data_IF_361200637075
#
_entry.id   IF_361200637075
#
_cell.length_a   1.000
_cell.length_b   1.000
_cell.length_c   1.000
_cell.angle_alpha   90.00
_cell.angle_beta   90.00
_cell.angle_gamma   90.00
#
_symmetry.space_group_name_H-M   'P 1'
#
loop_
_entity.id
_entity.type
_entity.pdbx_description
1 polymer ?
#
# COMPACT_ATOMS: atom_id res chain seq x y z
N UNK A 1 -10.22 7.06 -40.98
CA UNK A 1 -10.07 7.80 -39.62
C UNK A 1 -10.53 6.96 -38.22
N UNK A 2 -9.09 6.58 -38.00
CA UNK A 2 -8.95 5.59 -36.33
C UNK A 2 -9.90 6.54 -35.35
N UNK A 3 -11.04 5.79 -35.24
CA UNK A 3 -11.34 6.62 -34.02
C UNK A 3 -10.46 6.68 -32.68
N UNK A 4 -10.48 7.55 -32.35
CA UNK A 4 -9.24 8.09 -31.00
C UNK A 4 -10.06 7.36 -29.52
N UNK A 5 -9.74 6.11 -29.36
CA UNK A 5 -9.93 5.23 -28.22
C UNK A 5 -9.57 6.00 -27.22
N UNK A 6 -10.65 6.10 -26.54
CA UNK A 6 -10.89 6.72 -24.81
C UNK A 6 -10.69 5.93 -23.79
N UNK A 7 -9.83 5.74 -22.98
CA UNK A 7 -9.70 4.92 -21.82
C UNK A 7 -10.20 5.64 -20.76
N UNK A 8 -10.70 5.24 -19.59
CA UNK A 8 -10.92 5.84 -18.40
C UNK A 8 -9.78 5.11 -17.22
N UNK A 9 -9.37 5.81 -16.51
CA UNK A 9 -8.28 5.55 -15.42
C UNK A 9 -8.46 4.43 -14.63
N UNK A 10 -9.96 3.84 -14.44
CA UNK A 10 -10.79 2.89 -13.70
C UNK A 10 -10.36 1.93 -14.63
N UNK A 11 -10.73 1.97 -15.78
CA UNK A 11 -10.66 0.64 -16.96
C UNK A 11 -9.29 -0.23 -16.94
N UNK A 12 -8.26 0.66 -16.64
CA UNK A 12 -6.64 -0.17 -16.54
C UNK A 12 -6.38 -0.14 -15.04
N UNK A 13 -7.29 -0.02 -13.79
CA UNK A 13 -7.08 -0.18 -12.57
C UNK A 13 -7.15 -1.91 -12.24
N UNK A 14 -5.37 -2.54 -12.04
CA UNK A 14 -5.65 -3.81 -11.85
C UNK A 14 -6.30 -3.97 -10.30
N UNK A 15 -6.95 -5.34 -10.31
CA UNK A 15 -8.01 -5.63 -9.50
C UNK A 15 -7.25 -7.08 -8.62
N UNK A 16 -7.11 -6.50 -7.45
CA UNK A 16 -6.21 -8.00 -6.49
C UNK A 16 -7.59 -8.79 -6.21
N UNK A 17 -7.13 -10.09 -6.57
CA UNK A 17 -8.34 -11.31 -6.10
C UNK A 17 -8.77 -11.31 -4.58
N UNK A 18 -9.76 -11.39 -4.43
CA UNK A 18 -10.74 -11.50 -3.45
C UNK A 18 -10.37 -12.57 -2.45
N UNK A 19 -10.50 -13.54 -3.19
CA UNK A 19 -9.75 -15.03 -2.89
C UNK A 19 -8.28 -15.58 -2.59
N UNK A 20 -7.79 -15.29 -1.42
CA UNK A 20 -6.62 -15.42 -0.57
C UNK A 20 -6.85 -16.40 0.47
N UNK A 21 -5.73 -17.06 0.89
CA UNK A 21 -5.67 -18.29 1.79
C UNK A 21 -5.48 -16.99 3.14
N UNK A 22 -6.92 -17.14 4.30
CA UNK A 22 -7.05 -16.41 5.16
C UNK A 22 -5.42 -16.99 6.50
N UNK A 23 -5.31 -18.18 6.21
CA UNK A 23 -4.17 -18.57 7.15
C UNK A 23 -3.10 -18.08 6.71
N UNK A 24 -2.65 -17.77 5.67
CA UNK A 24 -1.08 -16.70 5.64
C UNK A 24 -1.50 -15.35 5.99
N UNK A 25 -2.85 -14.74 5.81
CA UNK A 25 -2.60 -13.46 6.06
C UNK A 25 -4.45 -12.79 6.17
N UNK A 26 -4.57 -12.91 7.61
CA UNK A 26 -6.05 -12.37 8.10
C UNK A 26 -6.15 -11.01 7.93
N UNK A 27 -6.81 -10.44 7.35
CA UNK A 27 -7.06 -8.71 8.18
C UNK A 27 -7.68 -8.00 9.01
N UNK A 28 -8.90 -9.03 9.28
CA UNK A 28 -9.98 -8.67 10.15
C UNK A 28 -9.03 -8.54 11.49
N UNK A 29 -7.86 -8.84 11.92
CA UNK A 29 -7.23 -8.72 13.55
C UNK A 29 -6.86 -7.17 13.17
N UNK A 30 -6.96 -6.75 11.68
CA UNK A 30 -6.51 -5.23 12.15
C UNK A 30 -7.76 -3.89 11.89
N UNK A 31 -9.03 -4.65 11.97
CA UNK A 31 -10.24 -3.54 11.67
C UNK A 31 -10.18 -2.72 12.86
N UNK A 32 -10.07 -3.05 14.21
CA UNK A 32 -10.26 -2.08 15.30
C UNK A 32 -9.27 -0.99 15.01
N UNK A 33 -7.87 -1.26 14.79
CA UNK A 33 -6.66 -0.68 13.99
C UNK A 33 -7.11 0.50 13.20
N UNK A 34 -7.62 0.14 12.37
CA UNK A 34 -8.17 0.59 10.90
C UNK A 34 -9.42 1.45 11.10
N UNK A 35 -10.11 1.09 12.47
CA UNK A 35 -11.55 2.32 12.73
C UNK A 35 -11.06 3.07 13.55
N UNK A 36 -10.06 3.02 14.02
CA UNK A 36 -9.71 4.24 14.89
C UNK A 36 -8.49 5.17 14.01
N UNK A 37 -7.94 4.76 12.90
CA UNK A 37 -6.95 5.20 12.26
C UNK A 37 -7.55 6.24 11.48
N UNK A 38 -8.82 5.48 10.46
CA UNK A 38 -9.38 6.04 9.49
C UNK A 38 -10.70 6.80 9.54
N UNK A 39 -11.21 6.69 10.97
CA UNK A 39 -12.55 7.03 11.66
C UNK A 39 -13.38 6.55 10.69
N UNK A 40 -14.39 7.00 9.95
CA UNK A 40 -15.47 7.12 9.04
C UNK A 40 -14.72 7.27 7.82
N UNK A 41 -13.86 7.20 7.06
CA UNK A 41 -13.55 7.14 5.77
C UNK A 41 -12.89 5.97 5.29
N UNK A 42 -14.54 5.35 5.28
CA UNK A 42 -14.08 3.79 4.86
C UNK A 42 -13.42 3.55 3.29
N UNK A 43 -13.17 4.11 2.51
CA UNK A 43 -12.09 4.52 1.29
C UNK A 43 -10.77 4.40 1.89
N UNK A 44 -10.18 5.13 2.83
CA UNK A 44 -8.96 4.44 3.25
C UNK A 44 -8.52 3.19 3.85
N UNK A 45 -9.81 2.48 4.20
CA UNK A 45 -9.84 1.30 5.35
C UNK A 45 -9.70 0.36 3.77
N UNK A 46 -10.37 0.65 2.43
CA UNK A 46 -10.36 -0.61 1.59
C UNK A 46 -9.26 -0.44 0.72
N UNK A 47 -8.63 0.79 0.51
CA UNK A 47 -7.18 1.21 0.04
C UNK A 47 -6.08 0.17 0.97
N UNK A 48 -5.98 0.33 2.32
CA UNK A 48 -5.28 -0.23 2.85
C UNK A 48 -5.03 -2.17 3.06
N UNK A 49 -6.67 -2.34 2.96
CA UNK A 49 -7.30 -3.86 3.01
C UNK A 49 -6.91 -4.27 1.47
N UNK A 50 -7.03 -3.50 0.69
CA UNK A 50 -6.46 -4.05 -0.88
C UNK A 50 -4.83 -4.58 -0.97
N UNK A 51 -3.90 -3.47 -0.87
CA UNK A 51 -2.78 -3.48 -0.70
C UNK A 51 -2.24 -4.57 0.51
N UNK A 52 -2.81 -4.68 1.34
CA UNK A 52 -2.26 -5.71 2.37
C UNK A 52 -2.35 -7.02 1.88
N UNK A 53 -3.82 -7.15 1.49
CA UNK A 53 -4.00 -8.52 0.56
C UNK A 53 -3.04 -9.02 0.07
N UNK A 54 -2.60 -8.04 -1.31
CA UNK A 54 -1.90 -8.03 -2.49
C UNK A 54 -0.21 -8.20 -1.64
N UNK A 55 0.01 -7.81 -0.88
CA UNK A 55 1.56 -8.12 -0.51
C UNK A 55 1.51 -9.14 0.37
N UNK A 56 0.84 -9.31 1.48
CA UNK A 56 0.37 -10.83 2.56
C UNK A 56 -0.48 -11.94 2.08
N UNK A 57 -1.49 -11.60 0.87
CA UNK A 57 -2.14 -12.48 0.39
C UNK A 57 -1.43 -13.87 0.21
N UNK A 58 -0.19 -13.87 -0.36
CA UNK A 58 0.72 -14.89 -0.78
C UNK A 58 0.00 -15.23 -2.56
N UNK A 59 -0.86 -14.22 -2.92
CA UNK A 59 -1.52 -15.26 -4.50
C UNK A 59 -1.11 -14.59 -5.38
N UNK A 60 -0.13 -13.66 -4.86
CA UNK A 60 0.94 -12.76 -6.09
C UNK A 60 2.22 -12.85 -5.52
N UNK A 61 3.10 -13.17 -6.29
CA UNK A 61 4.30 -12.83 -6.39
C UNK A 61 5.34 -11.53 -6.79
N UNK A 62 4.63 -11.00 -7.61
CA UNK A 62 5.07 -10.33 -8.27
C UNK A 62 3.67 -9.00 -9.03
N UNK A 63 3.87 -7.77 -9.76
CA UNK A 63 3.37 -6.80 -10.26
C UNK A 63 2.81 -7.80 -11.90
N UNK A 64 3.75 -8.65 -11.90
CA UNK A 64 3.92 -9.52 -13.79
C UNK A 64 2.47 -10.65 -13.20
N UNK A 65 2.56 -11.08 -12.08
CA UNK A 65 1.93 -12.14 -11.98
C UNK A 65 0.39 -11.21 -11.68
N UNK A 66 0.33 -9.85 -11.07
CA UNK A 66 -0.75 -9.40 -11.15
C UNK A 66 -1.50 -8.70 -12.25
N UNK A 67 -0.81 -8.69 -12.92
CA UNK A 67 -0.92 -8.26 -14.70
C UNK A 67 -1.06 -9.35 -15.80
N UNK A 68 -0.53 -10.52 -15.26
CA UNK A 68 -1.25 -11.68 -16.70
C UNK A 68 -2.70 -11.80 -16.28
N UNK A 69 -3.21 -12.08 -15.12
CA UNK A 69 -4.21 -12.28 -14.26
C UNK A 69 -5.71 -11.25 -14.92
N UNK A 70 -5.09 -9.67 -14.78
CA UNK A 70 -5.81 -8.39 -15.47
C UNK A 70 -6.05 -8.62 -17.03
N UNK A 71 -4.71 -8.91 -17.65
CA UNK A 71 -4.55 -8.84 -18.94
C UNK A 71 -5.43 -9.63 -19.54
N UNK A 72 -5.81 -10.84 -18.92
CA UNK A 72 -6.67 -12.01 -19.30
C UNK A 72 -8.25 -11.64 -18.93
N UNK A 73 -8.80 -11.20 -18.20
CA UNK A 73 -9.67 -10.55 -17.27
C UNK A 73 -10.42 -9.14 -18.31
N UNK A 74 -9.52 -8.48 -18.30
CA UNK A 74 -9.76 -7.27 -18.95
C UNK A 74 -9.37 -6.72 -20.17
N UNK A 75 -10.79 -6.75 -21.05
CA UNK A 75 -10.60 -6.30 -22.59
C UNK A 75 -10.17 -4.83 -22.74
N UNK A 76 -10.67 -3.94 -21.75
CA UNK A 76 -9.52 -2.81 -22.14
C UNK A 76 -8.37 -2.88 -22.17
N UNK A 77 -7.26 -3.86 -21.01
CA UNK A 77 -6.14 -3.66 -21.19
C UNK A 77 -5.97 -4.37 -22.76
N UNK A 78 -6.48 -5.55 -23.24
CA UNK A 78 -6.31 -5.88 -24.30
C UNK A 78 -6.57 -4.43 -25.67
N UNK A 79 -7.64 -3.97 -25.42
CA UNK A 79 -7.85 -3.22 -26.53
C UNK A 79 -6.49 -2.20 -26.26
N UNK A 80 -5.78 -1.90 -24.99
CA UNK A 80 -5.00 -0.91 -24.76
C UNK A 80 -3.53 -1.55 -24.98
N UNK A 81 -3.08 -2.87 -25.09
CA UNK A 81 -2.08 -3.67 -25.22
C UNK A 81 -2.40 -4.16 -26.05
N UNK A 82 -1.57 -4.56 -27.17
CA UNK A 82 -1.43 -5.40 -28.68
C UNK A 82 -0.98 -7.30 -28.15
N UNK A 83 -0.02 -6.93 -27.06
CA UNK A 83 0.22 -7.91 -26.18
C UNK A 83 0.50 -8.23 -24.89
N UNK A 84 0.58 -9.26 -24.21
CA UNK A 84 0.74 -9.27 -22.66
C UNK A 84 2.06 -8.69 -22.63
N UNK A 85 2.98 -9.03 -23.20
CA UNK A 85 4.18 -9.09 -23.60
C UNK A 85 4.73 -7.24 -23.46
N UNK A 86 3.27 -6.22 -24.44
CA UNK A 86 3.36 -5.06 -24.49
C UNK A 86 3.36 -4.31 -23.08
N UNK A 87 2.43 -5.00 -22.58
CA UNK A 87 1.50 -4.53 -21.16
C UNK A 87 2.65 -5.16 -20.44
N UNK A 88 3.40 -5.73 -20.27
CA UNK A 88 4.23 -6.06 -19.18
C UNK A 88 5.55 -5.26 -19.40
N UNK A 89 6.18 -4.98 -20.44
CA UNK A 89 7.01 -4.02 -20.62
C UNK A 89 6.56 -2.45 -20.39
N UNK A 90 5.25 -2.33 -19.80
CA UNK A 90 4.92 -0.67 -19.77
C UNK A 90 5.05 -0.46 -18.03
N UNK A 91 5.39 -1.51 -17.47
CA UNK A 91 5.25 -1.89 -15.99
C UNK A 91 6.18 -1.27 -15.56
N UNK A 92 6.27 -0.83 -13.97
CA UNK A 92 7.47 -0.58 -13.45
C UNK A 92 7.36 -1.45 -12.35
N UNK A 93 8.61 -2.28 -12.24
CA UNK A 93 9.27 -3.45 -11.72
C UNK A 93 8.79 -4.26 -11.30
N UNK A 94 8.41 -5.00 -12.88
CA UNK A 94 7.29 -5.89 -13.06
C UNK A 94 7.53 -7.40 -12.29
N UNK A 95 9.33 -7.14 -11.89
CA UNK A 95 9.43 -8.60 -11.18
C UNK A 95 9.43 -8.47 -9.45
N UNK A 96 9.00 -6.96 -9.02
CA UNK A 96 8.26 -6.81 -7.61
C UNK A 96 6.96 -6.82 -7.23
N UNK A 97 6.40 -7.03 -5.86
CA UNK A 97 5.49 -6.66 -5.29
C UNK A 97 5.43 -4.72 -5.46
N UNK A 98 4.99 -4.27 -6.27
CA UNK A 98 4.65 -3.08 -6.83
C UNK A 98 3.33 -2.75 -6.69
N UNK A 99 2.68 -1.58 -6.21
CA UNK A 99 1.71 -1.01 -6.81
C UNK A 99 1.78 0.42 -6.57
N UNK A 100 0.55 1.49 -7.54
CA UNK A 100 0.41 2.66 -7.30
C UNK A 100 -1.02 3.05 -6.77
N UNK A 101 -1.15 3.84 -5.65
CA UNK A 101 -2.40 3.86 -5.00
C UNK A 101 -3.13 5.72 -5.47
N UNK A 102 -4.29 5.38 -6.16
CA UNK A 102 -4.64 6.85 -6.63
C UNK A 102 -5.70 7.65 -6.06
N UNK A 103 -5.44 8.12 -4.94
CA UNK A 103 -6.25 9.30 -4.22
C UNK A 103 -6.65 10.39 -4.55
N UNK A 104 -7.58 11.19 -4.34
CA UNK A 104 -7.71 12.42 -4.55
C UNK A 104 -6.78 13.39 -3.48
N UNK A 105 -6.52 15.17 -3.44
CA UNK A 105 -6.37 15.22 -2.61
C UNK A 105 -7.06 15.76 -1.79
N UNK A 106 -6.65 16.16 -0.39
CA UNK A 106 -7.47 15.98 0.79
C UNK A 106 -8.22 14.93 1.22
N UNK A 107 -8.46 13.54 0.87
CA UNK A 107 -8.63 12.33 1.33
C UNK A 107 -8.09 12.19 2.10
N UNK A 108 -6.52 12.48 2.68
CA UNK A 108 -5.74 11.62 3.43
C UNK A 108 -5.12 10.86 3.19
N UNK A 109 -4.31 10.56 2.10
CA UNK A 109 -3.35 9.97 1.61
C UNK A 109 -2.24 9.32 2.84
N UNK A 110 -1.83 10.49 3.51
CA UNK A 110 -0.67 10.01 4.72
C UNK A 110 -1.35 9.16 5.61
N UNK A 111 -2.64 8.36 5.88
CA UNK A 111 -3.32 7.83 6.92
C UNK A 111 -2.88 6.47 6.73
N UNK A 112 -3.27 6.46 4.70
CA UNK A 112 -3.37 5.06 3.98
C UNK A 112 -1.82 4.35 4.27
N UNK A 113 -0.60 5.50 3.99
CA UNK A 113 0.72 5.31 4.22
C UNK A 113 1.13 4.50 5.19
N UNK A 114 0.58 5.18 6.43
CA UNK A 114 0.95 5.16 7.70
C UNK A 114 0.65 3.59 7.75
N UNK A 115 -1.56 3.44 7.79
CA UNK A 115 -1.74 2.14 8.50
C UNK A 115 -1.08 1.12 7.56
N UNK A 116 -0.46 1.36 6.02
CA UNK A 116 0.45 -0.14 5.34
C UNK A 116 1.41 -0.34 5.80
N UNK A 117 2.27 0.80 6.37
CA UNK A 117 3.60 0.56 7.03
C UNK A 117 3.49 0.32 8.81
N UNK A 118 2.45 0.51 9.29
CA UNK A 118 2.29 -0.02 10.53
C UNK A 118 2.18 -1.35 10.95
N UNK A 119 1.31 -1.87 9.52
CA UNK A 119 0.73 -3.08 9.65
C UNK A 119 2.15 -4.26 9.16
N UNK A 120 2.69 -3.72 7.68
CA UNK A 120 3.54 -4.50 7.70
C UNK A 120 4.87 -4.52 8.37
N UNK A 121 5.30 -4.01 9.04
CA UNK A 121 5.84 -4.08 10.63
C UNK A 121 5.10 -4.73 11.18
N UNK A 122 3.91 -4.79 11.76
CA UNK A 122 3.66 -5.55 12.61
C UNK A 122 3.55 -7.40 12.32
N UNK A 123 2.79 -7.40 11.24
CA UNK A 123 3.51 -8.54 10.36
C UNK A 123 4.69 -9.03 10.56
N UNK A 124 5.82 -7.93 10.84
CA UNK A 124 7.20 -8.59 10.09
C UNK A 124 7.66 -9.11 8.99
N UNK A 125 6.42 -8.55 7.48
CA UNK A 125 7.13 -8.66 6.34
C UNK A 125 7.67 -7.87 5.94
N UNK A 126 7.83 -6.81 6.24
CA UNK A 126 9.08 -5.72 6.75
C UNK A 126 9.82 -5.67 7.79
N UNK A 127 10.90 -5.09 7.88
CA UNK A 127 12.47 -4.70 9.30
C UNK A 127 11.80 -3.30 9.21
N UNK A 128 12.03 -2.62 8.15
CA UNK A 128 11.91 -1.13 8.08
C UNK A 128 11.38 -0.39 7.05
N UNK A 129 10.76 0.77 7.17
CA UNK A 129 10.16 1.51 5.97
C UNK A 129 10.07 2.36 5.64
N UNK A 130 10.80 2.92 4.23
CA UNK A 130 10.78 4.26 4.05
C UNK A 130 9.98 4.60 3.12
N UNK A 131 9.79 6.02 3.33
CA UNK A 131 8.80 7.07 2.72
C UNK A 131 9.52 8.40 1.98
N UNK A 132 9.51 8.19 0.87
CA UNK A 132 10.30 9.43 -0.18
C UNK A 132 9.36 10.71 -0.16
N UNK A 133 9.25 11.80 -0.11
CA UNK A 133 8.55 12.92 -0.54
C UNK A 133 9.44 13.61 -1.27
N UNK A 134 8.43 15.10 -1.72
CA UNK A 134 9.56 15.76 -3.17
C UNK A 134 9.87 17.27 -2.48
N UNK A 135 9.00 17.51 -1.00
CA UNK A 135 9.88 18.68 -0.54
C UNK A 135 10.23 18.48 1.44
N UNK A 136 11.02 19.08 2.12
CA UNK A 136 11.55 19.88 3.07
C UNK A 136 10.00 20.00 4.03
N UNK A 137 9.19 20.49 3.12
CA UNK A 137 8.03 21.31 3.70
C UNK A 137 6.78 20.11 4.33
N UNK A 138 7.42 19.32 2.97
CA UNK A 138 6.06 17.42 3.15
C UNK A 138 6.58 16.60 4.28
N UNK A 139 8.35 16.44 4.21
CA UNK A 139 8.38 15.66 5.03
C UNK A 139 8.67 16.19 6.50
N UNK A 140 8.79 17.56 6.47
CA UNK A 140 8.29 17.89 7.93
C UNK A 140 6.99 17.66 8.62
N UNK A 141 6.03 17.66 7.60
CA UNK A 141 4.37 17.79 8.08
C UNK A 141 4.23 15.94 7.82
N UNK A 142 5.18 15.12 7.35
CA UNK A 142 4.73 13.60 7.27
C UNK A 142 5.24 13.03 8.75
N UNK A 143 6.62 13.86 9.23
CA UNK A 143 7.49 13.44 10.03
C UNK A 143 6.95 13.88 11.37
N UNK A 144 6.10 15.10 11.33
CA UNK A 144 5.16 14.86 12.75
C UNK A 144 3.96 14.32 12.72
N UNK A 145 3.08 13.89 11.71
CA UNK A 145 2.06 13.60 11.81
C UNK A 145 2.19 12.20 12.21
N UNK A 146 3.50 11.47 11.29
CA UNK A 146 3.60 10.33 11.91
C UNK A 146 3.96 9.96 12.84
N UNK A 147 4.74 10.80 13.92
CA UNK A 147 5.28 10.80 14.94
C UNK A 147 4.14 10.84 16.15
N UNK A 148 2.60 11.60 15.52
CA UNK A 148 1.53 11.68 16.74
C UNK A 148 1.33 10.37 16.51
N UNK A 149 0.76 9.90 15.44
CA UNK A 149 0.76 8.66 15.44
C UNK A 149 1.11 7.43 16.16
N UNK A 150 2.45 7.39 15.61
CA UNK A 150 3.08 6.29 16.19
C UNK A 150 2.93 6.73 18.21
N UNK A 151 3.17 7.72 18.74
CA UNK A 151 2.80 7.76 20.03
C UNK A 151 1.46 7.62 20.70
N UNK A 152 0.53 7.48 19.99
CA UNK A 152 -0.91 6.89 20.55
C UNK A 152 -0.60 5.61 20.49
N UNK A 153 -1.33 5.69 21.98
CA UNK A 153 -1.76 4.42 22.56
C UNK A 153 -3.00 3.66 22.40
N UNK A 154 -3.74 4.07 21.81
CA UNK A 154 -4.76 3.54 21.55
C UNK A 154 -4.77 2.82 20.19
N UNK A 155 -3.89 3.46 19.19
CA UNK A 155 -3.55 2.86 17.96
C UNK A 155 -2.31 1.89 18.35
N UNK A 156 -1.77 1.54 19.54
CA UNK A 156 -0.66 0.91 19.42
C UNK A 156 -1.55 -0.60 20.68
N UNK A 157 -2.43 -0.45 21.16
CA UNK A 157 -2.88 -1.15 21.92
C UNK A 157 -4.40 -1.87 20.99
N UNK A 158 -4.26 -1.17 20.06
CA UNK A 158 -5.28 -2.10 19.06
C UNK A 158 -4.37 -3.17 17.82
N UNK A 159 -3.63 -3.26 17.64
CA UNK A 159 -2.52 -4.00 17.26
C UNK A 159 -2.76 -5.35 17.72
N UNK A 160 -2.88 -6.74 17.43
CA UNK A 160 -2.84 -8.18 17.17
C UNK A 160 -1.56 -8.15 18.32
N UNK A 161 -1.33 -9.06 19.54
CA UNK A 161 -0.54 -9.59 20.31
C UNK A 161 0.24 -9.93 19.97
N UNK A 162 0.22 -10.66 18.46
CA UNK A 162 1.46 -11.65 18.21
C UNK A 162 1.86 -10.65 17.06
N UNK A 163 2.06 -9.18 16.45
CA UNK A 163 2.76 -8.28 16.18
C UNK A 163 4.38 -8.21 16.97
N UNK A 164 4.99 -8.34 15.52
CA UNK A 164 6.29 -8.72 15.55
C UNK A 164 7.15 -7.09 15.82
N UNK A 165 6.79 -6.10 15.36
CA UNK A 165 7.21 -4.71 15.86
C UNK A 165 5.74 -3.86 16.04
N UNK A 166 5.64 -3.88 16.95
CA UNK A 166 4.31 -2.72 18.14
C UNK A 166 4.49 -1.44 17.65
N UNK A 167 4.98 -1.13 17.69
CA UNK A 167 5.53 0.70 17.75
C UNK A 167 6.87 1.13 16.83
N UNK A 168 6.44 1.79 15.58
CA UNK A 168 7.43 2.39 14.46
C UNK A 168 8.37 3.50 15.25
N UNK A 169 9.58 3.66 15.33
CA UNK A 169 10.38 5.00 15.58
C UNK A 169 10.43 5.88 14.26
N UNK A 170 10.00 7.26 14.28
CA UNK A 170 10.04 7.77 13.21
C UNK A 170 11.16 8.67 12.77
N UNK A 171 11.74 8.64 11.92
CA UNK A 171 13.63 9.22 11.64
C UNK A 171 13.38 9.39 10.43
N UNK A 172 14.87 9.73 10.15
CA UNK A 172 15.27 10.55 8.53
C UNK A 172 16.37 9.98 8.43
N UNK A 173 16.87 10.14 7.17
CA UNK A 173 18.20 9.63 6.80
C UNK A 173 19.73 10.44 7.77
N UNK A 174 19.81 11.35 8.78
CA UNK A 174 20.27 11.67 8.94
C UNK A 174 20.47 11.32 10.53
N UNK A 175 19.95 10.24 10.59
CA UNK A 175 20.54 8.98 11.91
C UNK A 175 20.63 7.70 11.07
N UNK A 176 21.19 6.71 11.92
CA UNK A 176 21.11 5.29 11.56
C UNK A 176 19.67 4.77 11.88
N UNK A 177 19.23 4.40 10.31
CA UNK A 177 18.01 3.44 10.60
C UNK A 177 17.78 2.26 11.00
N UNK A 178 17.51 2.17 12.08
CA UNK A 178 17.13 0.61 12.55
C UNK A 178 16.09 -0.05 12.13
N UNK A 179 15.95 -1.37 12.60
CA UNK A 179 14.85 -2.40 12.38
C UNK A 179 14.10 -1.40 13.53
N UNK A 180 12.70 -1.73 12.62
CA UNK A 180 11.67 -1.06 13.34
C UNK A 180 11.17 0.39 12.52
N UNK A 181 11.98 1.19 12.19
CA UNK A 181 11.81 2.42 12.23
C UNK A 181 11.06 2.87 10.52
N UNK A 182 10.38 3.75 10.25
CA UNK A 182 9.97 4.24 9.47
C UNK A 182 10.64 5.46 9.16
N UNK A 183 11.65 5.78 8.17
CA UNK A 183 12.34 6.56 7.79
C UNK A 183 11.96 7.51 6.55
N UNK A 184 11.45 8.88 6.81
CA UNK A 184 11.23 9.44 5.65
C UNK A 184 12.19 10.82 5.13
N UNK A 185 11.92 10.81 4.17
CA UNK A 185 13.40 11.29 3.63
C UNK A 185 12.86 12.46 2.45
N UNK A 186 13.24 13.86 1.92
CA UNK A 186 13.17 14.39 0.78
C UNK A 186 13.98 13.85 -0.35
#
# INVERSE_FOLDING_TARGET
>A
MLESQTFQNKDLVLKVSANYDPKKFNPDKYESFLDALCEDREYQKEAIREVLRYFLGGEYKSLKDLAEENYDNNTKLQEKYLSLEDFIQSLQLPDKLSCSLDHATATGKSYVMYGIARILLAEGAVDQVLVLCPSNTIEAGLTEKFTLLSADKNLKILLPEDSKILNPHITNASNTIQKGDICIEN
#
